data_IF_494829935875
#
_entry.id   IF_494829935875
#
_cell.length_a   1.000
_cell.length_b   1.000
_cell.length_c   1.000
_cell.angle_alpha   90.00
_cell.angle_beta   90.00
_cell.angle_gamma   90.00
#
_symmetry.space_group_name_H-M   'P 1'
#
loop_
_entity.id
_entity.type
_entity.pdbx_description
1 polymer ?
#
# COMPACT_ATOMS: atom_id res chain seq x y z
N UNK A 1 16.78 21.50 -7.45
CA UNK A 1 15.82 20.97 -6.76
C UNK A 1 15.67 20.03 -6.62
N UNK A 2 14.91 19.29 -5.16
CA UNK A 2 15.51 17.76 -4.84
C UNK A 2 13.62 17.66 -4.87
N UNK A 3 13.62 15.90 -4.94
CA UNK A 3 12.55 15.42 -4.33
C UNK A 3 12.76 14.13 -3.92
N UNK A 4 11.83 14.23 -2.81
CA UNK A 4 11.74 12.85 -1.92
C UNK A 4 11.20 12.40 -2.13
N UNK A 5 10.82 10.98 -2.38
CA UNK A 5 9.20 10.30 -2.09
C UNK A 5 9.45 9.16 -0.98
N UNK A 6 8.88 9.11 -0.33
CA UNK A 6 8.23 8.39 1.15
C UNK A 6 7.52 7.37 0.56
N UNK A 7 7.69 6.29 1.06
CA UNK A 7 6.92 5.53 0.65
C UNK A 7 5.65 5.24 1.92
N UNK A 8 4.57 4.75 1.20
CA UNK A 8 3.41 4.86 1.08
C UNK A 8 2.90 4.06 2.25
N UNK A 9 2.54 4.19 3.69
CA UNK A 9 1.79 3.09 4.24
C UNK A 9 0.64 2.56 4.08
N UNK A 10 0.24 1.51 4.33
CA UNK A 10 -1.29 1.26 4.38
C UNK A 10 -1.51 1.56 5.29
N UNK A 11 -3.10 1.76 4.76
CA UNK A 11 -3.70 2.53 6.46
C UNK A 11 -4.96 1.86 6.69
N UNK A 12 -4.19 0.65 6.99
CA UNK A 12 -4.91 -0.57 7.82
C UNK A 12 -4.67 -0.59 9.44
N UNK A 13 -3.72 0.45 10.32
CA UNK A 13 -3.50 -0.16 11.14
C UNK A 13 -2.45 1.26 11.74
N UNK A 14 -2.27 1.31 13.01
CA UNK A 14 -1.10 2.69 13.35
C UNK A 14 -0.34 2.41 12.86
N UNK A 15 0.41 3.34 12.57
CA UNK A 15 2.22 3.47 12.39
C UNK A 15 3.04 2.93 13.58
N UNK A 16 4.01 1.99 13.85
CA UNK A 16 4.75 1.72 14.46
C UNK A 16 6.30 2.06 14.56
N UNK A 17 6.93 2.37 15.92
CA UNK A 17 8.64 3.20 15.72
C UNK A 17 9.02 2.35 14.33
N UNK A 18 8.84 1.20 14.05
CA UNK A 18 10.03 0.39 13.05
C UNK A 18 9.74 1.56 11.54
N UNK A 19 8.10 1.82 11.34
CA UNK A 19 7.72 3.29 10.03
C UNK A 19 8.48 4.14 10.49
N UNK A 20 8.17 4.88 11.82
CA UNK A 20 8.79 6.24 12.25
C UNK A 20 10.28 6.37 11.79
N UNK A 21 11.06 5.14 12.44
CA UNK A 21 12.46 4.94 12.52
C UNK A 21 13.11 4.69 11.15
N UNK A 22 12.90 3.82 10.25
CA UNK A 22 13.09 3.75 9.41
C UNK A 22 12.33 3.95 8.05
N UNK A 23 11.05 4.69 7.65
CA UNK A 23 10.78 4.68 6.38
C UNK A 23 10.41 6.95 6.59
N UNK A 24 9.79 7.04 8.08
CA UNK A 24 9.63 8.51 7.81
C UNK A 24 11.06 9.59 8.13
N UNK A 25 11.52 9.46 9.30
CA UNK A 25 12.31 10.24 9.68
C UNK A 25 13.68 10.31 9.08
N UNK A 26 13.81 9.24 8.30
CA UNK A 26 14.93 9.84 7.64
C UNK A 26 15.21 10.44 6.39
N UNK A 27 14.21 10.66 5.51
CA UNK A 27 14.09 11.07 4.28
C UNK A 27 13.18 12.54 4.64
N UNK A 28 12.57 13.13 6.03
CA UNK A 28 12.32 14.17 6.72
C UNK A 28 13.71 14.91 7.04
N UNK A 29 14.50 14.14 7.66
CA UNK A 29 16.16 14.94 7.90
C UNK A 29 16.83 15.24 6.28
N UNK A 30 16.59 14.34 5.85
CA UNK A 30 16.99 14.53 4.53
C UNK A 30 16.77 15.90 3.59
N UNK A 31 15.71 15.94 3.83
CA UNK A 31 14.15 17.17 3.32
C UNK A 31 14.78 18.22 3.89
N UNK A 32 15.29 18.25 5.19
CA UNK A 32 15.66 19.61 6.05
C UNK A 32 17.40 20.02 5.81
N UNK A 33 18.14 19.21 5.50
CA UNK A 33 19.31 18.61 5.56
C UNK A 33 19.66 19.68 4.21
N UNK A 34 18.77 19.29 2.70
CA UNK A 34 18.87 19.72 1.39
C UNK A 34 17.98 21.40 1.64
N UNK A 35 17.32 21.75 2.64
CA UNK A 35 16.67 23.23 2.35
C UNK A 35 17.49 23.93 3.25
N UNK A 36 18.19 23.41 4.08
CA UNK A 36 19.58 24.15 4.91
C UNK A 36 20.21 24.55 3.99
N UNK A 37 20.49 23.85 3.02
CA UNK A 37 21.62 23.57 1.93
C UNK A 37 21.28 25.07 0.89
N UNK A 38 20.07 25.68 1.12
CA UNK A 38 19.44 26.74 0.02
C UNK A 38 18.68 25.78 -1.41
N UNK A 39 18.42 24.17 -1.09
CA UNK A 39 17.66 23.46 -2.48
C UNK A 39 16.16 23.91 -1.87
N UNK A 40 15.40 23.82 -3.14
CA UNK A 40 14.31 23.37 -3.17
C UNK A 40 13.95 21.80 -2.66
N UNK A 41 13.41 22.01 -2.32
CA UNK A 41 12.58 20.12 -1.50
C UNK A 41 11.69 20.31 -2.05
N UNK A 42 10.47 19.57 -2.70
CA UNK A 42 9.44 18.88 -2.42
C UNK A 42 9.51 17.26 -1.69
N UNK A 43 8.83 17.08 -0.30
CA UNK A 43 9.31 15.87 0.10
C UNK A 43 7.66 15.20 0.09
N UNK A 44 7.02 14.27 -0.57
CA UNK A 44 5.99 13.42 -0.73
C UNK A 44 5.71 12.68 -0.24
N UNK A 45 4.66 11.85 0.12
CA UNK A 45 3.93 10.58 0.86
C UNK A 45 2.27 10.60 0.83
N UNK A 46 1.68 9.70 1.24
CA UNK A 46 0.38 9.43 1.40
C UNK A 46 0.25 7.93 2.27
N UNK A 47 -1.31 7.77 2.11
CA UNK A 47 -1.68 6.87 2.80
C UNK A 47 -2.08 5.45 1.53
N UNK A 48 -1.45 4.19 1.45
CA UNK A 48 -1.67 3.08 0.71
C UNK A 48 -3.20 2.91 0.94
N UNK A 49 -4.27 3.34 0.22
CA UNK A 49 -5.90 2.93 0.69
C UNK A 49 -6.59 1.76 -0.23
N UNK A 50 -5.51 1.14 -0.54
CA UNK A 50 -6.24 -0.07 -1.72
C UNK A 50 -5.63 -1.46 -1.04
N UNK A 51 -6.29 -2.70 -1.39
CA UNK A 51 -5.51 -3.96 -0.97
C UNK A 51 -6.29 -4.52 -0.11
N UNK A 52 -5.95 -6.00 -0.71
CA UNK A 52 -6.12 -7.19 0.79
C UNK A 52 -5.68 -6.70 2.31
N UNK A 53 -5.17 -5.69 2.50
CA UNK A 53 -4.67 -5.57 4.24
C UNK A 53 -5.84 -4.84 4.97
N UNK A 54 -6.42 -3.63 4.09
CA UNK A 54 -7.55 -2.99 4.40
C UNK A 54 -8.93 -3.97 4.16
N UNK A 55 -9.15 -4.42 3.85
CA UNK A 55 -10.37 -5.63 3.40
C UNK A 55 -10.15 -6.54 4.80
N UNK A 56 -8.70 -7.23 4.71
CA UNK A 56 -8.76 -8.25 5.88
C UNK A 56 -9.27 -7.30 7.29
N UNK A 57 -9.13 -5.88 7.67
CA UNK A 57 -8.89 -5.20 8.41
C UNK A 57 -10.60 -5.04 8.46
N UNK A 58 -11.22 -4.22 7.45
CA UNK A 58 -12.19 -4.15 7.72
C UNK A 58 -13.41 -5.34 7.76
N UNK A 59 -13.15 -6.27 7.46
CA UNK A 59 -14.27 -7.41 7.87
C UNK A 59 -13.63 -8.21 9.25
N UNK A 60 -12.76 -7.55 9.83
CA UNK A 60 -12.13 -7.89 11.15
C UNK A 60 -13.10 -6.82 12.16
N UNK A 61 -13.18 -6.07 12.45
CA UNK A 61 -13.73 -4.78 12.63
C UNK A 61 -14.88 -5.00 12.23
N UNK A 62 -16.09 -5.46 10.86
CA UNK A 62 -17.35 -5.58 10.79
C UNK A 62 -17.64 -3.70 10.24
N UNK A 63 -16.72 -2.97 9.85
CA UNK A 63 -16.98 -1.67 9.31
C UNK A 63 -16.07 -2.06 7.75
N UNK A 64 -16.64 -0.51 6.78
CA UNK A 64 -16.47 -0.65 5.42
C UNK A 64 -14.70 -0.97 5.47
N UNK A 65 -14.75 -0.54 4.02
CA UNK A 65 -13.10 -0.38 3.92
C UNK A 65 -12.48 1.15 3.91
N UNK A 66 -13.61 2.08 3.21
CA UNK A 66 -13.48 3.30 3.37
C UNK A 66 -13.26 4.06 4.78
N UNK A 67 -13.77 3.13 5.41
CA UNK A 67 -14.02 3.59 7.40
C UNK A 67 -12.77 3.20 8.08
N UNK A 68 -11.99 1.67 7.21
CA UNK A 68 -10.84 1.76 7.74
C UNK A 68 -9.62 2.68 7.34
N UNK A 69 -9.61 3.19 6.34
CA UNK A 69 -8.82 3.90 5.46
C UNK A 69 -9.03 5.37 6.39
N UNK A 70 -10.12 5.64 6.14
CA UNK A 70 -10.45 7.11 7.29
C UNK A 70 -9.89 7.67 8.64
N UNK A 71 -10.29 6.50 9.28
CA UNK A 71 -9.88 6.21 10.68
C UNK A 71 -7.99 6.11 10.90
N UNK A 72 -7.39 5.67 9.65
CA UNK A 72 -5.82 5.20 10.39
C UNK A 72 -5.16 6.12 9.44
N UNK A 73 -5.77 6.65 8.41
CA UNK A 73 -4.79 8.32 7.54
C UNK A 73 -5.13 9.17 8.64
N UNK A 74 -6.25 9.40 8.89
CA UNK A 74 -6.35 10.49 10.06
C UNK A 74 -5.07 10.22 11.24
N UNK A 75 -5.47 8.91 12.16
CA UNK A 75 -4.23 8.55 12.82
C UNK A 75 -3.00 8.97 12.38
N UNK A 76 -2.94 8.08 11.25
CA UNK A 76 -1.13 8.54 10.71
C UNK A 76 -0.09 9.49 10.38
N UNK A 77 -1.36 10.30 9.64
CA UNK A 77 -0.98 11.90 8.96
C UNK A 77 -0.65 12.39 10.21
N UNK A 78 -1.54 12.35 11.37
CA UNK A 78 -1.77 12.85 12.60
C UNK A 78 -0.41 12.99 13.24
N UNK A 79 0.17 11.40 13.23
CA UNK A 79 0.94 11.35 14.10
C UNK A 79 2.48 11.53 13.72
N UNK A 80 2.93 11.73 12.67
CA UNK A 80 4.03 12.26 11.55
C UNK A 80 3.68 13.82 11.87
N UNK A 81 2.73 14.51 11.97
CA UNK A 81 2.90 15.74 12.13
C UNK A 81 3.44 15.96 13.52
N UNK A 82 2.74 15.38 14.53
CA UNK A 82 3.05 15.45 15.84
C UNK A 82 4.65 15.09 16.14
N UNK A 83 4.93 14.18 15.58
CA UNK A 83 6.60 14.11 15.54
C UNK A 83 7.62 15.50 14.72
N UNK A 84 6.98 16.40 13.95
CA UNK A 84 6.99 17.54 12.87
C UNK A 84 7.76 16.60 11.39
N UNK A 85 7.30 16.06 11.04
CA UNK A 85 7.82 15.40 9.83
C UNK A 85 7.23 16.55 8.72
N UNK A 86 8.10 17.14 7.85
CA UNK A 86 8.02 18.58 7.19
C UNK A 86 7.17 18.34 5.75
N UNK A 87 6.39 17.72 5.45
CA UNK A 87 5.48 17.45 4.08
C UNK A 87 5.41 18.89 3.78
N UNK A 88 5.95 20.06 4.12
CA UNK A 88 6.20 21.41 3.68
C UNK A 88 7.08 21.69 2.28
N UNK A 89 6.65 22.71 1.83
CA UNK A 89 5.47 23.83 2.01
C UNK A 89 4.42 23.28 0.80
N UNK A 90 3.18 23.56 1.38
CA UNK A 90 2.06 23.87 0.51
C UNK A 90 2.20 24.78 -0.91
N UNK A 91 3.07 25.79 -0.81
CA UNK A 91 3.25 26.54 -1.65
C UNK A 91 3.76 26.15 -2.75
N UNK A 92 4.15 25.81 -4.41
CA UNK A 92 4.95 25.93 -5.04
C UNK A 92 5.52 27.01 -5.57
N UNK A 93 6.49 26.97 -5.95
CA UNK A 93 7.64 28.19 -6.20
C UNK A 93 7.27 29.28 -6.86
N UNK A 94 5.79 29.29 -7.23
CA UNK A 94 5.12 30.50 -8.50
C UNK A 94 4.26 30.92 -7.11
N UNK A 95 4.36 30.58 -6.09
CA UNK A 95 3.49 30.78 -5.34
C UNK A 95 1.91 30.35 -5.15
N UNK A 96 1.52 29.38 -6.33
CA UNK A 96 0.73 28.46 -6.28
C UNK A 96 -0.05 27.65 -4.92
N UNK A 97 -0.97 28.46 -4.13
CA UNK A 97 -1.10 26.78 -2.80
C UNK A 97 -1.79 25.20 -3.46
N UNK A 98 -1.03 24.63 -3.10
CA UNK A 98 -1.81 23.56 -3.40
C UNK A 98 -2.22 23.03 -2.24
N UNK A 99 -3.99 22.97 -2.40
CA UNK A 99 -4.91 22.66 -1.37
C UNK A 99 -4.35 21.46 -0.78
N UNK A 100 -4.02 21.24 0.27
CA UNK A 100 -3.93 20.07 1.38
C UNK A 100 -2.43 19.85 1.46
N UNK A 101 -2.19 18.55 2.50
CA UNK A 101 -0.88 17.78 2.92
C UNK A 101 -0.34 17.49 2.06
N UNK A 102 0.85 17.67 1.84
CA UNK A 102 1.97 16.48 0.94
C UNK A 102 2.09 14.84 1.31
N UNK A 103 0.91 14.72 2.48
CA UNK A 103 0.61 13.49 2.63
C UNK A 103 -0.50 13.14 2.17
N UNK A 104 -0.54 12.83 0.85
CA UNK A 104 -2.04 12.40 0.01
C UNK A 104 -2.31 11.27 0.59
N UNK A 105 -3.53 10.85 -0.68
CA UNK A 105 -4.42 9.44 -0.35
C UNK A 105 -4.60 9.15 -1.71
N UNK A 106 -4.08 7.56 -1.77
CA UNK A 106 -4.52 6.72 -3.01
C UNK A 106 -6.05 7.13 -3.66
N UNK A 107 -6.83 6.63 -2.66
CA UNK A 107 -8.42 6.89 -2.48
C UNK A 107 -8.31 8.47 -3.58
N UNK A 108 -7.80 9.38 -3.07
CA UNK A 108 -8.34 10.81 -3.43
C UNK A 108 -8.79 10.67 -5.37
N UNK A 109 -10.02 11.09 -5.33
CA UNK A 109 -10.15 11.30 -7.03
C UNK A 109 -9.13 11.43 -7.65
N UNK A 110 -8.85 12.53 -7.63
CA UNK A 110 -7.70 12.66 -8.80
C UNK A 110 -6.43 11.90 -8.80
N UNK A 111 -6.19 11.25 -8.12
CA UNK A 111 -4.73 10.15 -8.07
C UNK A 111 -5.88 8.98 -8.94
N UNK A 112 -7.00 8.86 -8.27
CA UNK A 112 -7.70 7.73 -9.16
C UNK A 112 -8.12 7.93 -10.68
N UNK A 113 -8.14 9.32 -11.17
CA UNK A 113 -8.38 9.25 -12.19
C UNK A 113 -7.10 9.73 -13.10
N UNK A 114 -6.11 9.78 -12.51
CA UNK A 114 -4.49 9.87 -13.83
C UNK A 114 -4.08 8.47 -13.51
N UNK A 115 -4.38 7.23 -12.63
CA UNK A 115 -3.89 6.06 -12.18
C UNK A 115 -4.91 5.53 -13.65
N UNK A 116 -6.09 5.78 -13.71
CA UNK A 116 -7.10 5.24 -15.36
C UNK A 116 -6.40 5.92 -16.27
N UNK A 117 -5.84 7.38 -16.09
CA UNK A 117 -5.37 7.65 -17.63
C UNK A 117 -4.63 6.70 -18.26
N UNK A 118 -3.49 6.70 -17.23
CA UNK A 118 -1.78 6.04 -17.34
C UNK A 118 -2.35 5.14 -17.92
N UNK A 119 -3.20 4.13 -16.82
CA UNK A 119 -3.40 2.71 -17.84
C UNK A 119 -3.47 2.35 -18.84
N UNK A 120 -4.86 3.00 -19.54
CA UNK A 120 -5.38 3.27 -20.56
C UNK A 120 -4.48 4.22 -21.72
N UNK A 121 -3.45 4.51 -21.23
CA UNK A 121 -2.14 5.18 -22.10
C UNK A 121 -1.14 4.07 -22.35
N UNK A 122 -1.01 3.34 -21.62
CA UNK A 122 -0.22 2.53 -22.02
C UNK A 122 -0.71 1.15 -22.32
N UNK A 123 -2.09 1.16 -22.28
CA UNK A 123 -3.08 -0.27 -23.02
C UNK A 123 -3.01 0.05 -24.18
N UNK A 124 -3.06 1.40 -24.74
CA UNK A 124 -3.55 1.97 -25.91
C UNK A 124 -1.73 1.73 -26.89
N UNK A 125 -0.87 2.06 -26.32
CA UNK A 125 0.25 2.08 -26.48
C UNK A 125 0.94 0.39 -26.68
N UNK A 126 -0.18 -0.43 -26.66
CA UNK A 126 0.44 -2.08 -26.47
C UNK A 126 1.65 -2.27 -26.03
N UNK A 127 1.51 -1.95 -24.59
CA UNK A 127 2.47 -2.52 -23.32
C UNK A 127 1.81 -3.67 -22.68
N UNK A 128 0.81 -3.64 -22.55
CA UNK A 128 -0.16 -5.15 -21.67
C UNK A 128 0.13 -6.16 -22.60
N UNK A 129 0.11 -7.15 -21.90
CA UNK A 129 -0.06 -8.42 -22.08
C UNK A 129 -0.90 -9.02 -21.61
N UNK A 130 -2.25 -10.07 -22.22
CA UNK A 130 -3.22 -11.00 -21.69
C UNK A 130 -2.52 -12.06 -21.16
N UNK A 131 -2.50 -12.37 -20.01
CA UNK A 131 -2.22 -13.69 -19.71
C UNK A 131 -3.70 -14.17 -18.53
N UNK A 132 -3.72 -15.44 -19.23
CA UNK A 132 -4.86 -16.73 -18.08
C UNK A 132 -4.17 -17.26 -17.24
N UNK A 133 -4.83 -16.58 -15.64
CA UNK A 133 -4.01 -17.67 -14.73
C UNK A 133 -4.95 -18.39 -14.28
N UNK A 134 -4.69 -19.45 -13.47
CA UNK A 134 -5.90 -19.40 -12.00
C UNK A 134 -5.19 -19.12 -10.90
N UNK A 135 -6.58 -18.84 -10.26
CA UNK A 135 -6.63 -18.56 -8.73
C UNK A 135 -7.56 -19.64 -7.84
N UNK A 136 -7.17 -20.18 -6.82
CA UNK A 136 -8.24 -20.30 -5.94
C UNK A 136 -9.81 -19.77 -5.61
N UNK A 137 -10.99 -20.23 -5.74
CA UNK A 137 -11.65 -19.94 -5.64
C UNK A 137 -12.94 -20.24 -4.38
N UNK A 138 -13.38 -19.81 -3.27
CA UNK A 138 -14.12 -20.00 -2.47
C UNK A 138 -15.80 -19.67 -2.11
N UNK A 139 -16.15 -20.93 -1.60
CA UNK A 139 -17.72 -20.78 -1.55
C UNK A 139 -17.97 -21.07 -0.21
N UNK A 140 -18.57 -19.38 0.41
CA UNK A 140 -19.41 -19.68 1.55
C UNK A 140 -20.69 -20.44 1.59
N UNK A 141 -21.29 -20.71 2.95
CA UNK A 141 -21.99 -21.48 3.23
C UNK A 141 -23.47 -21.00 2.48
N UNK A 142 -23.34 -19.99 2.20
CA UNK A 142 -24.69 -18.94 1.54
C UNK A 142 -24.27 -19.44 -0.26
N UNK A 143 -23.81 -19.93 -0.66
CA UNK A 143 -23.22 -20.31 -1.77
C UNK A 143 -22.67 -18.52 -2.77
N UNK A 144 -22.10 -18.08 -1.89
CA UNK A 144 -21.65 -16.73 -2.63
C UNK A 144 -20.19 -16.92 -2.96
N UNK A 145 -19.49 -16.83 -3.75
CA UNK A 145 -18.00 -17.31 -4.32
C UNK A 145 -17.21 -16.11 -4.33
N UNK A 146 -15.92 -15.93 -3.78
CA UNK A 146 -14.91 -15.39 -4.36
C UNK A 146 -13.63 -15.72 -4.62
N UNK A 147 -13.21 -15.42 -5.62
CA UNK A 147 -11.22 -15.52 -5.78
C UNK A 147 -10.48 -14.76 -4.69
N UNK A 148 -9.84 -15.80 -4.36
CA UNK A 148 -9.19 -15.72 -3.17
C UNK A 148 -7.74 -15.00 -3.64
N UNK A 149 -7.24 -13.62 -3.17
CA UNK A 149 -5.79 -12.89 -2.86
C UNK A 149 -4.87 -14.12 -2.55
N UNK A 150 -3.59 -13.75 -3.05
CA UNK A 150 -2.46 -15.03 -2.51
C UNK A 150 -2.31 -14.94 -1.43
N UNK A 151 -2.58 -14.26 -0.44
CA UNK A 151 -2.59 -13.87 1.09
C UNK A 151 -3.55 -14.11 1.53
N UNK A 152 -4.55 -14.44 1.33
CA UNK A 152 -5.69 -15.39 1.55
C UNK A 152 -5.92 -16.77 1.74
N UNK A 153 -4.70 -17.64 0.92
CA UNK A 153 -4.17 -18.61 1.50
C UNK A 153 -3.05 -19.13 1.74
N UNK A 154 -2.99 -19.94 2.61
CA UNK A 154 -1.79 -20.38 3.14
C UNK A 154 -1.21 -22.16 2.89
N UNK A 155 -0.35 -22.46 2.78
CA UNK A 155 -0.32 -23.97 2.79
C UNK A 155 1.16 -24.93 2.90
N UNK A 156 1.96 -25.64 2.34
CA UNK A 156 3.31 -26.34 2.22
C UNK A 156 4.08 -25.53 1.44
N UNK A 157 5.11 -24.86 1.39
CA UNK A 157 5.94 -24.77 0.44
C UNK A 157 6.37 -25.65 -0.33
N UNK A 158 6.29 -25.22 -1.97
CA UNK A 158 6.99 -26.15 -2.96
C UNK A 158 8.19 -27.00 -2.87
N UNK A 159 8.90 -25.16 -2.40
CA UNK A 159 10.69 -25.28 -2.15
C UNK A 159 10.94 -25.87 -0.85
N UNK A 160 10.79 -25.88 0.18
CA UNK A 160 11.49 -25.79 1.13
C UNK A 160 10.72 -27.12 2.08
N UNK A 161 9.10 -26.67 1.96
CA UNK A 161 7.94 -27.42 2.72
C UNK A 161 7.74 -26.84 3.66
N UNK A 162 8.21 -26.18 4.20
CA UNK A 162 7.59 -25.13 5.43
C UNK A 162 6.19 -25.14 5.75
N UNK A 163 5.44 -25.51 6.79
CA UNK A 163 4.42 -25.14 6.26
C UNK A 163 3.90 -23.71 6.84
N UNK A 164 2.67 -23.30 6.27
CA UNK A 164 2.17 -21.83 6.63
C UNK A 164 3.10 -20.99 5.62
N UNK A 165 3.46 -21.32 4.47
CA UNK A 165 3.82 -20.55 3.90
C UNK A 165 2.71 -19.88 2.79
N UNK A 166 2.58 -18.38 1.88
CA UNK A 166 2.02 -17.72 2.18
C UNK A 166 1.64 -17.83 0.07
N UNK A 167 0.19 -17.50 -0.20
CA UNK A 167 0.33 -18.15 -1.37
C UNK A 167 0.88 -17.47 -3.05
N UNK A 168 2.05 -16.49 -2.43
CA UNK A 168 2.80 -15.61 -3.47
C UNK A 168 4.64 -15.98 -3.05
N UNK A 169 4.57 -16.20 -1.65
CA UNK A 169 5.96 -16.12 -0.91
C UNK A 169 6.19 -17.13 0.10
N UNK A 170 7.43 -17.79 0.01
CA UNK A 170 7.64 -18.66 1.48
C UNK A 170 8.34 -17.47 1.95
N UNK A 171 8.19 -17.27 3.51
CA UNK A 171 8.82 -16.42 4.52
C UNK A 171 10.47 -16.71 4.56
N UNK A 172 10.11 -18.55 4.92
CA UNK A 172 11.02 -19.26 5.84
C UNK A 172 12.41 -19.22 4.44
N UNK A 173 12.10 -19.66 3.42
CA UNK A 173 13.69 -19.78 2.22
C UNK A 173 13.40 -18.29 1.74
N UNK A 174 11.98 -17.35 1.27
CA UNK A 174 11.97 -16.60 0.19
C UNK A 174 12.24 -16.71 -1.05
N UNK A 175 11.56 -18.47 -1.30
CA UNK A 175 11.40 -18.44 -2.75
C UNK A 175 9.93 -17.99 -3.14
N UNK A 176 9.47 -17.81 -4.36
CA UNK A 176 8.26 -17.28 -5.02
C UNK A 176 7.46 -17.97 -5.93
N UNK A 177 6.57 -17.71 -6.03
CA UNK A 177 5.39 -19.24 -6.99
C UNK A 177 4.35 -18.68 -6.75
N UNK A 178 3.27 -19.26 -7.91
CA UNK A 178 1.85 -18.93 -7.86
C UNK A 178 1.32 -20.06 -6.83
N UNK A 179 -0.01 -19.17 -6.24
CA UNK A 179 -0.40 -19.81 -5.14
C UNK A 179 -0.97 -21.23 -5.43
N UNK A 180 -1.43 -21.89 -6.75
CA UNK A 180 -1.60 -23.01 -7.32
C UNK A 180 -0.65 -24.13 -6.92
N UNK A 181 0.47 -23.53 -6.74
CA UNK A 181 1.56 -24.28 -6.38
C UNK A 181 1.96 -24.56 -5.26
N UNK A 182 1.35 -24.27 -4.43
CA UNK A 182 1.13 -24.41 -2.53
C UNK A 182 0.77 -25.86 -2.42
N UNK A 183 1.32 -26.61 -1.38
CA UNK A 183 0.86 -28.35 -1.38
C UNK A 183 -0.27 -28.39 -0.37
N UNK A 184 -1.05 -28.86 0.05
CA UNK A 184 -2.39 -28.45 1.28
C UNK A 184 -2.52 -27.13 0.98
N UNK A 185 -3.51 -26.17 0.26
CA UNK A 185 -3.72 -25.47 0.63
C UNK A 185 -5.24 -25.01 1.21
N UNK A 186 -5.09 -23.90 2.34
CA UNK A 186 -6.09 -23.98 2.60
C UNK A 186 -6.71 -22.23 3.11
N UNK A 187 -7.41 -22.04 2.97
CA UNK A 187 -7.93 -20.16 2.81
C UNK A 187 -7.78 -19.62 4.35
N UNK A 188 -7.43 -18.45 4.32
CA UNK A 188 -7.38 -17.94 5.74
C UNK A 188 -8.73 -17.18 6.28
N UNK A 189 -9.72 -17.58 5.71
CA UNK A 189 -11.13 -16.96 5.85
C UNK A 189 -11.92 -17.59 6.20
N UNK A 190 -11.86 -19.01 6.96
CA UNK A 190 -12.73 -19.77 7.70
C UNK A 190 -11.75 -20.20 8.69
#
# INVERSE_FOLDING_TARGET
HVLICVAWPYANGPLHLGHVAGCYLPPDIQARFERARGNRVLMVSGSDEHGTPITVTAEQKGITPQQVVDEYHTINSKALLDLGCSWEPNIDPRGIEFGGSLFNRTSDPMHKQIVQDNFTSLMNAGLFERKTTQQYYETNDKGIGRFLPDRYVEGICPSCKEDGARGDQCDACGATYESTELQNPVSKMN
#
